data_IF_757005481251
#
_entry.id   IF_757005481251
#
_cell.length_a   1.000
_cell.length_b   1.000
_cell.length_c   1.000
_cell.angle_alpha   90.00
_cell.angle_beta   90.00
_cell.angle_gamma   90.00
#
_symmetry.space_group_name_H-M   'P 1'
#
loop_
_entity.id
_entity.type
_entity.pdbx_description
1 polymer ?
#
# COMPACT_ATOMS: atom_id res chain seq x y z
N UNK A 1 -33.35 29.67 -41.38
CA UNK A 1 -33.57 29.51 -42.96
C UNK A 1 -32.67 30.74 -43.74
N UNK A 2 -31.76 31.11 -44.83
CA UNK A 2 -32.22 30.68 -45.66
C UNK A 2 -31.10 29.18 -46.73
N UNK A 3 -31.68 28.72 -47.43
CA UNK A 3 -31.17 27.49 -48.53
C UNK A 3 -30.66 28.12 -49.27
N UNK A 4 -29.74 27.86 -50.30
CA UNK A 4 -29.19 27.88 -51.81
C UNK A 4 -28.41 26.75 -52.06
N UNK A 5 -28.95 26.42 -52.98
CA UNK A 5 -28.79 24.95 -54.07
C UNK A 5 -27.55 25.72 -54.85
N UNK A 6 -26.61 25.18 -55.54
CA UNK A 6 -26.28 24.30 -56.80
C UNK A 6 -25.17 24.83 -57.08
N UNK A 7 -23.99 24.12 -57.96
CA UNK A 7 -23.96 23.11 -59.10
C UNK A 7 -22.71 22.54 -58.82
N UNK A 8 -22.85 20.86 -59.32
CA UNK A 8 -21.54 20.10 -59.71
C UNK A 8 -20.74 20.41 -60.64
N UNK A 9 -19.18 20.12 -60.17
CA UNK A 9 -18.58 19.91 -61.50
C UNK A 9 -17.66 18.63 -61.28
N UNK A 10 -17.82 17.67 -61.58
CA UNK A 10 -16.70 16.51 -61.50
C UNK A 10 -16.10 16.65 -63.02
N UNK A 11 -14.39 16.53 -63.11
CA UNK A 11 -14.24 15.48 -64.31
C UNK A 11 -13.23 14.11 -63.84
N UNK A 12 -13.75 13.27 -64.25
CA UNK A 12 -13.06 12.25 -64.51
C UNK A 12 -11.46 12.15 -64.55
N UNK A 13 -11.06 10.85 -63.63
CA UNK A 13 -10.21 10.09 -64.07
C UNK A 13 -9.07 10.49 -64.95
N UNK A 14 -7.88 10.39 -64.28
CA UNK A 14 -6.36 9.45 -64.72
C UNK A 14 -6.28 8.61 -63.68
N UNK A 15 -5.70 7.55 -64.02
CA UNK A 15 -5.69 5.84 -63.82
C UNK A 15 -4.05 5.63 -63.55
N UNK A 16 -3.98 5.70 -62.29
CA UNK A 16 -2.30 5.37 -61.83
C UNK A 16 -2.84 3.90 -61.14
N UNK A 17 -2.65 2.97 -61.43
CA UNK A 17 -2.96 1.61 -60.48
C UNK A 17 -0.86 1.20 -60.66
N UNK A 18 -0.52 0.30 -59.70
CA UNK A 18 -0.40 0.66 -58.48
C UNK A 18 1.58 0.54 -58.27
N UNK A 19 2.28 0.93 -58.05
CA UNK A 19 3.99 0.83 -57.56
C UNK A 19 3.69 -0.36 -56.18
N UNK A 20 4.00 -1.75 -56.46
CA UNK A 20 3.92 -2.77 -54.99
C UNK A 20 5.18 -2.01 -54.14
N UNK A 21 5.01 -1.96 -52.65
CA UNK A 21 5.51 -1.55 -51.62
C UNK A 21 6.64 -2.35 -51.83
N UNK A 22 8.13 -2.10 -51.47
CA UNK A 22 9.00 -3.22 -51.24
C UNK A 22 8.81 -4.13 -49.96
N UNK A 23 8.98 -5.24 -49.63
CA UNK A 23 9.14 -6.39 -49.07
C UNK A 23 9.38 -5.31 -47.66
N UNK A 24 8.32 -5.32 -46.46
CA UNK A 24 8.73 -5.24 -45.46
C UNK A 24 9.08 -6.20 -44.76
N UNK A 25 10.80 -5.99 -44.60
CA UNK A 25 11.86 -6.95 -43.94
C UNK A 25 11.23 -7.77 -42.63
N UNK A 26 11.12 -8.97 -42.98
CA UNK A 26 10.72 -9.89 -41.47
C UNK A 26 11.37 -9.15 -40.58
N UNK A 27 10.84 -8.85 -39.73
CA UNK A 27 11.30 -8.73 -38.16
C UNK A 27 11.52 -9.75 -37.47
N UNK A 28 12.73 -10.69 -37.79
CA UNK A 28 13.02 -11.70 -37.06
C UNK A 28 12.45 -11.31 -35.74
N UNK A 29 11.98 -12.54 -35.21
CA UNK A 29 11.21 -12.68 -33.78
C UNK A 29 13.08 -12.20 -32.80
N UNK A 30 13.07 -11.21 -32.35
CA UNK A 30 13.69 -10.88 -31.58
C UNK A 30 13.03 -11.51 -30.29
N UNK A 31 13.67 -12.65 -29.91
CA UNK A 31 13.56 -13.80 -29.00
C UNK A 31 13.51 -12.98 -27.92
N UNK A 32 12.25 -12.05 -27.15
CA UNK A 32 12.87 -11.56 -25.88
C UNK A 32 12.85 -12.41 -24.74
N UNK A 33 13.85 -12.47 -25.14
CA UNK A 33 14.72 -13.39 -23.48
C UNK A 33 14.29 -12.99 -22.22
N UNK A 34 13.45 -13.77 -21.55
CA UNK A 34 12.64 -13.62 -20.17
C UNK A 34 13.95 -13.28 -19.30
N UNK A 35 13.25 -12.12 -18.57
CA UNK A 35 14.23 -11.91 -17.74
C UNK A 35 14.10 -13.16 -16.45
N UNK A 36 15.37 -13.14 -15.57
CA UNK A 36 15.70 -14.64 -15.01
C UNK A 36 14.39 -14.40 -13.68
N UNK A 37 14.06 -15.60 -13.10
CA UNK A 37 12.54 -15.68 -12.54
C UNK A 37 12.93 -14.85 -11.22
N UNK A 38 14.04 -14.88 -10.93
CA UNK A 38 14.21 -13.84 -9.47
C UNK A 38 14.46 -12.26 -10.04
N UNK A 39 14.63 -11.74 -11.35
CA UNK A 39 14.89 -10.31 -11.60
C UNK A 39 12.93 -10.41 -12.22
N UNK A 40 12.17 -10.93 -12.47
CA UNK A 40 11.04 -11.11 -12.48
C UNK A 40 10.04 -11.09 -10.67
N UNK A 41 10.28 -12.08 -10.21
CA UNK A 41 9.78 -11.78 -8.65
C UNK A 41 9.88 -10.52 -8.11
N UNK A 42 11.27 -9.58 -8.25
CA UNK A 42 11.60 -8.23 -7.40
C UNK A 42 10.71 -7.61 -8.51
N UNK A 43 10.77 -7.46 -9.83
CA UNK A 43 9.15 -6.68 -10.43
C UNK A 43 7.87 -6.68 -10.20
N UNK A 44 7.96 -7.58 -9.66
CA UNK A 44 6.38 -7.94 -9.35
C UNK A 44 6.49 -7.51 -7.82
N UNK A 45 7.00 -7.74 -6.90
CA UNK A 45 6.90 -7.50 -5.83
C UNK A 45 7.16 -5.78 -5.72
N UNK A 46 8.55 -5.18 -6.36
CA UNK A 46 8.14 -3.56 -7.10
C UNK A 46 7.26 -2.66 -7.37
N UNK A 47 6.22 -3.91 -8.17
CA UNK A 47 4.80 -3.26 -8.63
C UNK A 47 3.74 -3.49 -7.74
N UNK A 48 3.73 -4.66 -6.58
CA UNK A 48 2.77 -4.44 -5.43
C UNK A 48 3.09 -3.47 -4.53
N UNK A 49 4.06 -3.08 -4.19
CA UNK A 49 4.57 -2.25 -3.19
C UNK A 49 4.04 -0.76 -3.41
N UNK A 50 4.31 -0.70 -5.12
CA UNK A 50 4.01 0.51 -5.57
C UNK A 50 2.37 1.02 -5.38
N UNK A 51 1.71 -0.29 -5.97
CA UNK A 51 0.44 -0.58 -6.14
C UNK A 51 -0.25 -0.37 -4.55
N UNK A 52 0.83 -0.90 -3.82
CA UNK A 52 -0.51 -0.60 -2.36
C UNK A 52 0.33 0.57 -1.95
N UNK A 53 0.91 1.22 -2.16
CA UNK A 53 1.55 2.92 -1.86
C UNK A 53 0.43 3.74 -2.32
N UNK A 54 0.12 3.58 -3.65
CA UNK A 54 -0.78 4.61 -4.89
C UNK A 54 -2.03 4.12 -4.67
N UNK A 55 -2.73 3.02 -3.46
CA UNK A 55 -3.95 2.45 -3.65
C UNK A 55 -5.47 4.09 -2.75
N UNK A 56 -6.05 3.97 -3.51
CA UNK A 56 -6.97 5.20 -3.05
C UNK A 56 -6.89 5.61 -1.18
N UNK A 57 -6.76 6.97 -1.28
CA UNK A 57 -7.43 7.23 0.26
C UNK A 57 -8.86 6.77 0.41
N UNK A 58 -9.03 6.54 1.03
CA UNK A 58 -10.78 5.67 1.94
C UNK A 58 -10.96 6.23 2.98
N UNK A 59 -12.29 6.36 3.23
CA UNK A 59 -12.75 6.64 4.51
C UNK A 59 -12.21 6.63 6.06
N UNK A 60 -10.52 5.68 6.00
CA UNK A 60 -10.29 5.03 6.56
C UNK A 60 -9.20 5.73 7.13
N UNK A 61 -8.52 6.63 6.29
CA UNK A 61 -7.22 7.50 6.11
C UNK A 61 -6.53 7.27 7.32
N UNK A 62 -6.84 8.24 8.45
CA UNK A 62 -6.30 7.87 9.58
C UNK A 62 -6.39 6.92 10.38
N UNK A 63 -6.89 5.66 10.49
CA UNK A 63 -6.19 4.81 10.79
C UNK A 63 -5.42 4.04 10.37
N UNK A 64 -5.21 3.79 8.65
CA UNK A 64 -3.68 3.65 8.20
C UNK A 64 -2.63 4.46 9.02
N UNK A 65 -3.01 5.64 9.06
CA UNK A 65 -1.60 6.78 9.41
C UNK A 65 -1.70 6.61 11.13
N UNK A 66 -2.56 5.82 11.39
CA UNK A 66 -2.06 5.29 13.17
C UNK A 66 -1.75 4.28 12.78
N UNK A 67 -1.79 3.24 12.43
CA UNK A 67 -1.13 2.23 12.27
C UNK A 67 0.36 2.11 11.98
N UNK A 68 0.57 2.95 10.76
CA UNK A 68 1.99 3.37 10.51
C UNK A 68 2.29 4.21 11.80
N UNK A 69 2.06 4.75 12.60
CA UNK A 69 2.42 5.95 13.82
C UNK A 69 2.72 4.99 14.43
N UNK A 70 2.02 3.52 14.85
CA UNK A 70 2.65 2.59 15.76
C UNK A 70 3.76 2.03 15.73
N UNK A 71 3.78 1.46 14.34
CA UNK A 71 4.89 0.71 13.71
C UNK A 71 6.38 1.81 13.12
N UNK A 72 6.10 2.66 13.04
CA UNK A 72 7.70 3.90 12.32
C UNK A 72 7.28 4.78 13.67
N UNK A 73 6.82 4.94 14.37
CA UNK A 73 7.52 5.92 15.55
C UNK A 73 8.85 6.61 15.60
N UNK A 74 9.55 7.74 15.02
CA UNK A 74 10.85 7.91 15.59
C UNK A 74 11.15 7.59 16.98
N UNK A 75 12.38 6.52 16.73
CA UNK A 75 12.98 6.46 17.81
C UNK A 75 14.57 6.27 18.11
N UNK A 76 15.00 7.00 19.38
CA UNK A 76 16.47 6.85 19.50
C UNK A 76 16.86 8.16 19.90
N UNK A 77 18.01 8.69 19.64
CA UNK A 77 18.69 9.69 19.97
C UNK A 77 18.55 11.02 19.01
N UNK A 78 17.99 10.99 17.68
CA UNK A 78 17.71 11.76 16.81
C UNK A 78 16.16 11.74 17.44
N UNK A 79 15.19 11.99 18.40
CA UNK A 79 14.33 12.64 18.88
C UNK A 79 14.93 12.84 20.54
N UNK A 80 15.47 14.05 20.59
CA UNK A 80 16.03 14.90 21.82
C UNK A 80 15.36 16.10 21.35
N UNK A 81 14.49 15.89 22.23
CA UNK A 81 13.40 17.23 22.91
C UNK A 81 14.17 19.06 22.62
N UNK A 82 15.25 18.95 22.81
CA UNK A 82 15.99 20.43 22.53
C UNK A 82 16.36 20.50 21.12
N UNK A 83 16.10 19.55 20.20
CA UNK A 83 17.14 19.79 19.46
C UNK A 83 15.74 20.02 18.06
N UNK A 84 14.77 18.84 18.41
CA UNK A 84 13.63 19.18 18.02
C UNK A 84 12.78 20.74 18.19
N UNK A 85 12.77 21.72 19.14
CA UNK A 85 12.31 22.33 19.63
C UNK A 85 13.25 23.70 18.51
N UNK A 86 14.02 23.69 18.61
CA UNK A 86 14.66 24.65 17.05
C UNK A 86 13.98 24.23 15.43
N UNK A 87 13.35 23.39 15.33
CA UNK A 87 12.93 22.72 13.97
C UNK A 87 11.54 23.31 13.44
N UNK A 88 10.92 24.31 12.14
CA UNK A 88 10.03 24.09 11.83
C UNK A 88 8.98 22.76 11.40
N UNK A 89 9.40 21.61 11.72
CA UNK A 89 8.86 20.33 11.43
C UNK A 89 8.89 19.00 12.07
N UNK A 90 8.32 18.91 12.74
CA UNK A 90 9.16 17.89 13.51
C UNK A 90 8.26 16.49 13.32
N UNK A 91 8.98 15.12 13.47
CA UNK A 91 9.11 13.88 12.74
C UNK A 91 7.77 13.35 13.38
N UNK A 92 6.79 12.69 12.68
CA UNK A 92 5.61 11.54 13.44
C UNK A 92 5.98 10.45 12.87
N UNK A 93 6.65 10.10 11.42
CA UNK A 93 7.14 8.75 10.85
C UNK A 93 8.70 8.67 10.79
N UNK A 94 9.41 7.74 10.90
CA UNK A 94 10.31 7.00 9.88
C UNK A 94 10.15 5.52 9.26
N UNK A 95 10.07 6.01 8.10
CA UNK A 95 9.62 5.01 7.05
C UNK A 95 10.97 4.58 6.52
N UNK A 96 10.96 3.05 5.95
CA UNK A 96 12.04 2.06 5.61
C UNK A 96 11.91 2.05 4.00
N UNK A 97 11.09 3.23 3.20
CA UNK A 97 11.19 3.31 1.99
C UNK A 97 10.25 4.61 1.84
N UNK A 98 10.24 5.43 0.65
CA UNK A 98 9.96 6.37 0.35
C UNK A 98 8.47 6.49 0.16
N UNK A 99 8.41 5.06 -0.44
CA UNK A 99 6.70 4.70 -0.45
C UNK A 99 5.90 4.93 0.40
N UNK A 100 6.50 3.91 1.30
CA UNK A 100 5.70 4.09 2.92
C UNK A 100 5.15 5.66 3.17
N UNK A 101 6.70 6.49 3.04
CA UNK A 101 6.35 7.56 3.71
C UNK A 101 5.40 8.37 2.84
N UNK A 102 5.58 8.49 1.74
CA UNK A 102 4.40 9.04 0.17
C UNK A 102 3.58 8.43 1.03
N UNK A 103 2.90 7.82 1.09
CA UNK A 103 1.48 6.80 1.52
C UNK A 103 1.30 7.40 2.93
N UNK A 104 1.75 7.63 3.78
CA UNK A 104 1.32 7.93 5.03
C UNK A 104 1.15 9.71 5.26
N UNK A 105 2.17 10.64 3.83
CA UNK A 105 1.85 12.01 3.85
C UNK A 105 0.65 12.07 3.61
N UNK A 106 0.42 11.34 2.26
CA UNK A 106 -1.39 11.28 1.45
C UNK A 106 -2.48 10.72 2.70
N UNK A 107 -1.86 9.98 3.37
CA UNK A 107 -3.15 9.59 4.55
C UNK A 107 -3.12 10.80 5.45
N UNK A 108 -2.23 12.20 5.78
CA UNK A 108 -2.42 12.77 6.37
C UNK A 108 -2.91 14.23 5.87
N UNK A 109 -3.04 14.16 4.92
CA UNK A 109 -3.60 15.34 3.85
C UNK A 109 -4.73 16.04 4.23
N UNK A 110 -5.58 15.26 4.76
CA UNK A 110 -7.01 15.46 5.18
C UNK A 110 -7.14 15.93 6.69
N UNK A 111 -5.60 16.16 7.80
CA UNK A 111 -5.52 16.70 8.81
C UNK A 111 -4.48 17.80 8.42
N UNK A 112 -3.33 17.56 8.31
CA UNK A 112 -2.17 18.54 7.82
C UNK A 112 -1.45 18.18 6.53
N UNK A 113 -0.80 19.55 6.28
CA UNK A 113 0.18 19.05 5.41
C UNK A 113 1.32 18.45 6.19
N UNK A 114 1.80 17.48 5.19
CA UNK A 114 3.02 16.61 5.99
C UNK A 114 4.40 16.33 4.60
N UNK A 115 5.62 16.71 4.97
CA UNK A 115 6.40 17.21 4.58
C UNK A 115 7.49 15.54 4.26
N UNK A 116 8.15 15.11 3.34
CA UNK A 116 9.17 13.87 3.00
C UNK A 116 10.68 14.52 3.41
N UNK A 117 11.01 13.98 4.20
CA UNK A 117 12.79 14.33 4.29
C UNK A 117 13.46 12.81 4.15
N UNK A 118 13.85 12.76 3.09
CA UNK A 118 15.39 11.64 2.89
C UNK A 118 16.35 11.46 4.52
N UNK A 119 15.96 10.88 4.89
CA UNK A 119 17.32 10.35 6.10
C UNK A 119 18.27 9.46 5.53
N UNK A 120 19.47 10.15 5.32
CA UNK A 120 20.69 9.72 4.53
C UNK A 120 21.36 8.83 5.68
N UNK A 121 21.23 7.57 5.53
CA UNK A 121 22.04 6.35 6.35
C UNK A 121 23.24 6.66 6.38
N UNK A 122 24.22 7.34 7.86
CA UNK A 122 25.16 7.46 8.11
C UNK A 122 25.95 6.15 7.56
N UNK A 123 26.99 6.12 6.66
CA UNK A 123 28.19 5.43 6.53
C UNK A 123 28.26 4.01 6.05
N UNK A 124 26.86 3.47 5.95
CA UNK A 124 26.94 2.18 5.96
C UNK A 124 25.50 1.70 4.43
N UNK A 125 25.75 2.48 2.94
CA UNK A 125 25.09 2.16 2.11
C UNK A 125 25.63 0.95 1.38
N UNK A 126 25.36 -0.73 2.07
CA UNK A 126 24.80 -1.38 1.18
C UNK A 126 23.37 -0.86 0.17
N UNK A 127 23.94 -0.87 -1.22
CA UNK A 127 23.02 0.30 -1.99
C UNK A 127 21.59 -0.27 -2.05
N UNK A 128 20.27 0.75 -1.57
CA UNK A 128 18.96 0.74 -2.45
C UNK A 128 18.08 1.25 -1.69
N UNK A 129 17.96 1.38 -0.22
CA UNK A 129 16.71 1.07 0.91
C UNK A 129 17.27 2.60 1.49
N UNK A 130 16.89 4.00 0.52
CA UNK A 130 16.74 5.21 1.29
C UNK A 130 15.64 5.17 2.20
N UNK A 131 15.88 5.57 3.74
CA UNK A 131 15.02 6.07 4.68
C UNK A 131 13.93 6.94 4.63
N UNK A 132 13.15 7.33 4.84
CA UNK A 132 12.17 8.70 4.69
C UNK A 132 11.47 8.90 5.97
N UNK A 133 11.68 10.50 6.49
CA UNK A 133 11.10 10.37 7.32
C UNK A 133 9.94 11.50 6.92
N UNK A 134 8.49 11.20 7.47
CA UNK A 134 7.48 11.94 7.59
C UNK A 134 7.03 13.12 8.43
N UNK A 135 7.31 14.37 8.02
CA UNK A 135 7.66 15.59 9.47
C UNK A 135 6.23 16.45 9.12
N UNK A 136 5.87 17.38 9.90
CA UNK A 136 4.44 18.12 9.87
C UNK A 136 4.82 19.33 10.81
N UNK A 137 3.99 20.45 10.46
CA UNK A 137 4.51 21.51 11.09
C UNK A 137 4.54 21.44 12.94
N UNK A 138 5.42 22.02 13.06
CA UNK A 138 5.41 22.07 14.72
C UNK A 138 4.13 22.70 15.32
N UNK A 139 3.14 23.75 14.69
CA UNK A 139 2.59 23.46 15.34
C UNK A 139 0.47 22.74 15.43
N UNK A 140 0.98 22.15 14.50
CA UNK A 140 0.15 21.33 14.44
C UNK A 140 0.15 19.69 14.95
N UNK A 141 1.61 19.33 15.21
CA UNK A 141 2.37 18.45 15.65
C UNK A 141 1.64 17.49 17.06
N UNK A 142 0.63 18.10 17.82
CA UNK A 142 0.10 18.00 19.56
C UNK A 142 -1.19 17.46 18.88
N UNK A 143 -1.80 18.36 17.21
CA UNK A 143 -3.08 17.70 17.39
C UNK A 143 -2.87 16.29 16.18
N UNK A 144 -2.09 16.22 15.53
CA UNK A 144 -1.94 15.22 14.60
C UNK A 144 -1.21 13.89 15.40
N UNK A 145 -0.58 14.44 16.66
CA UNK A 145 -0.57 13.04 17.97
C UNK A 145 -1.72 12.97 18.41
N UNK A 146 -2.77 13.59 19.10
CA UNK A 146 -3.87 13.05 19.73
C UNK A 146 -5.00 12.67 18.39
N UNK A 147 -5.07 13.27 17.37
CA UNK A 147 -5.81 12.16 16.58
C UNK A 147 -5.30 10.89 15.99
N UNK A 148 -3.74 10.52 15.76
CA UNK A 148 -3.46 9.07 15.53
C UNK A 148 -3.65 8.81 17.19
N UNK A 149 -3.74 9.16 18.11
CA UNK A 149 -3.55 8.40 19.25
C UNK A 149 -4.99 8.28 19.76
N UNK A 150 -6.39 8.50 19.45
CA UNK A 150 -7.33 8.62 19.82
C UNK A 150 -8.61 7.80 18.28
N UNK A 151 -7.74 7.81 17.06
CA UNK A 151 -8.18 6.88 16.47
C UNK A 151 -7.79 5.54 16.74
N UNK A 152 -6.30 5.18 17.20
CA UNK A 152 -5.92 3.89 17.74
C UNK A 152 -6.57 3.34 18.70
N UNK A 153 -6.55 3.84 19.81
CA UNK A 153 -7.82 3.76 21.22
C UNK A 153 -9.27 3.64 20.35
N UNK A 154 -9.64 3.74 19.85
CA UNK A 154 -10.86 3.63 19.06
C UNK A 154 -10.84 2.16 18.48
N UNK A 155 -9.78 2.15 17.43
CA UNK A 155 -9.68 1.02 16.69
C UNK A 155 -9.73 -0.14 18.14
N UNK A 156 -8.98 -0.21 18.78
CA UNK A 156 -8.84 -1.29 19.83
C UNK A 156 -9.81 -1.42 20.29
N UNK A 157 -10.73 -0.49 20.70
CA UNK A 157 -12.60 -1.13 21.33
C UNK A 157 -13.36 -1.55 20.03
N UNK A 158 -13.07 -1.19 18.85
CA UNK A 158 -13.60 -1.88 17.35
C UNK A 158 -13.51 -3.13 17.24
N UNK A 159 -12.14 -3.33 17.54
CA UNK A 159 -11.72 -4.93 17.35
C UNK A 159 -11.18 -5.50 18.57
N UNK A 160 -11.64 -5.29 19.51
CA UNK A 160 -11.93 -5.94 20.48
C UNK A 160 -13.19 -7.24 20.62
N UNK A 161 -12.28 -8.48 20.55
CA UNK A 161 -12.82 -9.75 20.48
C UNK A 161 -13.68 -9.28 21.45
N UNK A 162 -13.79 -9.04 22.75
CA UNK A 162 -14.89 -9.02 23.79
C UNK A 162 -16.12 -8.09 23.52
N UNK A 163 -16.15 -7.30 22.85
CA UNK A 163 -17.27 -6.88 22.98
C UNK A 163 -18.71 -7.21 21.84
N UNK A 164 -19.31 -7.72 22.86
CA UNK A 164 -20.57 -7.84 21.59
C UNK A 164 -21.27 -6.68 21.27
N UNK A 165 -21.26 -7.38 19.55
CA UNK A 165 -22.09 -5.97 18.84
C UNK A 165 -21.21 -5.33 17.94
N UNK A 166 -20.11 -5.22 17.98
CA UNK A 166 -19.33 -4.52 16.98
C UNK A 166 -19.25 -5.63 15.65
N UNK A 167 -20.05 -4.80 14.41
CA UNK A 167 -19.96 -5.21 13.44
C UNK A 167 -18.22 -4.41 13.03
N UNK A 168 -17.91 -5.89 12.86
CA UNK A 168 -15.71 -4.91 12.42
C UNK A 168 -16.15 -4.45 10.87
N UNK A 169 -16.23 -3.26 10.61
CA UNK A 169 -16.29 -2.42 9.20
C UNK A 169 -15.19 -3.17 8.34
N UNK A 170 -15.35 -4.05 7.72
CA UNK A 170 -14.31 -4.54 6.22
C UNK A 170 -13.33 -3.78 6.05
N UNK A 171 -13.61 -2.53 5.12
CA UNK A 171 -12.88 -1.27 4.86
C UNK A 171 -11.82 -1.10 5.78
N UNK A 172 -12.46 -0.84 7.04
CA UNK A 172 -11.52 -0.78 8.14
C UNK A 172 -10.28 -1.71 8.93
N UNK A 173 -10.52 -2.74 7.97
CA UNK A 173 -9.49 -3.99 8.14
C UNK A 173 -8.87 -4.25 7.24
N UNK A 174 -9.18 -3.74 6.06
CA UNK A 174 -8.22 -3.91 4.85
C UNK A 174 -7.58 -2.59 4.91
N UNK A 175 -7.68 -1.21 4.89
CA UNK A 175 -7.39 -0.50 5.69
C UNK A 175 -5.69 -0.97 6.36
N UNK A 176 -5.89 -1.10 7.49
CA UNK A 176 -4.85 -1.97 8.42
C UNK A 176 -3.98 -2.22 7.93
N UNK A 177 -4.99 -3.92 6.84
CA UNK A 177 -3.71 -4.79 6.70
C UNK A 177 -3.09 -4.24 5.38
N UNK A 178 -3.65 -3.03 4.53
CA UNK A 178 -3.12 -2.57 3.17
C UNK A 178 -1.65 -2.35 3.42
N UNK A 179 -1.39 -0.82 4.87
CA UNK A 179 -0.48 -0.02 5.45
C UNK A 179 0.13 -1.05 6.42
N UNK A 180 0.05 -2.37 6.63
CA UNK A 180 0.61 -3.63 7.61
C UNK A 180 1.52 -3.84 6.25
N UNK A 181 0.84 -4.39 5.18
CA UNK A 181 1.54 -5.17 4.11
C UNK A 181 2.54 -3.83 3.32
N UNK A 182 1.93 -3.53 3.04
CA UNK A 182 3.48 -2.09 3.00
C UNK A 182 4.57 -2.09 3.58
N UNK A 183 4.16 -2.10 5.04
CA UNK A 183 5.42 -1.71 6.05
C UNK A 183 5.96 -3.23 5.75
N UNK A 184 5.19 -4.39 6.02
CA UNK A 184 6.75 -5.29 5.95
C UNK A 184 7.12 -5.64 4.37
N UNK A 185 6.69 -4.68 3.44
CA UNK A 185 7.15 -4.70 1.97
C UNK A 185 6.69 -6.27 1.33
N UNK A 186 5.41 -6.73 1.58
CA UNK A 186 4.94 -7.68 0.76
C UNK A 186 4.90 -7.77 -0.53
N UNK A 187 5.14 -8.71 -1.13
CA UNK A 187 4.72 -8.83 -2.95
C UNK A 187 4.36 -10.53 -3.67
N UNK A 188 4.53 -10.56 -4.46
CA UNK A 188 3.61 -11.82 -4.89
C UNK A 188 4.17 -12.93 -4.83
N UNK A 189 5.92 -12.89 -4.40
CA UNK A 189 7.31 -13.98 -4.17
C UNK A 189 6.93 -14.04 -3.20
N UNK A 190 5.76 -13.53 -1.80
CA UNK A 190 6.13 -14.05 -0.88
C UNK A 190 4.56 -14.52 0.01
N UNK A 191 4.38 -16.00 -0.01
CA UNK A 191 3.55 -17.07 -0.22
C UNK A 191 2.96 -16.33 1.37
N UNK A 192 3.56 -15.88 2.59
CA UNK A 192 3.55 -15.60 4.06
C UNK A 192 3.68 -14.80 4.25
N UNK A 193 3.23 -13.39 5.06
CA UNK A 193 3.55 -12.44 5.65
C UNK A 193 3.68 -11.92 7.28
N UNK A 194 4.89 -11.98 7.18
CA UNK A 194 5.20 -11.87 8.62
C UNK A 194 5.12 -10.25 9.39
N UNK A 195 4.87 -10.08 10.35
CA UNK A 195 4.34 -8.91 11.12
C UNK A 195 4.88 -8.66 12.42
N UNK A 196 6.20 -8.04 13.01
CA UNK A 196 6.70 -7.89 14.15
C UNK A 196 6.02 -6.70 15.30
N UNK A 197 5.05 -6.61 16.31
CA UNK A 197 4.73 -5.84 16.45
C UNK A 197 4.76 -5.85 17.93
N UNK A 198 4.19 -4.73 18.70
CA UNK A 198 3.52 -4.79 20.00
C UNK A 198 2.64 -6.02 19.97
N UNK A 199 2.11 -6.31 21.30
CA UNK A 199 0.88 -7.36 21.98
C UNK A 199 -0.40 -6.23 21.08
N UNK A 200 -0.60 -5.12 21.73
CA UNK A 200 -2.00 -4.63 21.31
C UNK A 200 -2.34 -4.48 19.82
N UNK A 201 -0.95 -3.84 19.06
CA UNK A 201 -1.14 -4.09 17.38
C UNK A 201 -0.90 -5.56 17.28
N UNK A 202 -0.73 -6.73 17.45
CA UNK A 202 -0.73 -7.65 16.97
C UNK A 202 -2.32 -8.10 17.18
N UNK A 203 -3.11 -8.36 18.26
CA UNK A 203 -4.55 -7.93 18.35
C UNK A 203 -5.21 -7.70 17.36
N UNK A 204 -5.11 -6.39 17.22
CA UNK A 204 -6.35 -5.79 16.55
C UNK A 204 -5.68 -6.37 15.09
N UNK A 205 -4.76 -6.26 14.35
CA UNK A 205 -4.59 -7.14 13.29
C UNK A 205 -5.03 -8.54 13.10
N UNK A 206 -4.95 -9.16 14.06
CA UNK A 206 -5.27 -10.57 13.82
C UNK A 206 -7.22 -10.46 13.75
N UNK A 207 -7.61 -9.71 14.64
CA UNK A 207 -9.22 -9.36 15.11
C UNK A 207 -9.78 -8.79 13.28
N UNK A 208 -8.70 -7.77 12.83
CA UNK A 208 -9.01 -7.41 11.73
C UNK A 208 -9.18 -8.75 10.59
N UNK A 209 -7.85 -9.47 10.94
CA UNK A 209 -7.64 -10.69 9.60
C UNK A 209 -9.02 -11.22 9.86
N UNK A 210 -9.68 -11.59 11.14
CA UNK A 210 -10.58 -13.03 11.27
C UNK A 210 -12.04 -11.74 11.05
N UNK A 211 -11.74 -10.73 10.96
CA UNK A 211 -13.21 -10.05 9.96
C UNK A 211 -13.29 -9.71 8.90
N UNK A 212 -12.16 -10.02 8.39
CA UNK A 212 -12.31 -10.51 6.55
C UNK A 212 -11.92 -12.18 6.20
N UNK A 213 -12.28 -12.92 7.21
CA UNK A 213 -12.70 -14.31 7.14
C UNK A 213 -11.31 -15.14 6.88
N UNK A 214 -10.09 -14.44 6.79
CA UNK A 214 -8.56 -14.93 7.33
C UNK A 214 -8.53 -15.50 8.26
N UNK A 215 -7.62 -16.11 8.35
CA UNK A 215 -6.63 -17.32 9.19
C UNK A 215 -5.55 -16.52 10.60
N UNK A 216 -5.27 -15.64 10.70
CA UNK A 216 -4.12 -14.97 11.15
C UNK A 216 -3.45 -15.84 12.28
N UNK A 217 -2.31 -16.02 12.10
CA UNK A 217 -1.63 -17.25 13.04
C UNK A 217 -0.64 -15.68 14.36
N UNK A 218 -1.08 -15.71 15.38
CA UNK A 218 0.10 -14.76 16.38
C UNK A 218 0.63 -15.91 17.32
N UNK A 219 2.41 -15.75 16.88
CA UNK A 219 3.44 -16.19 17.60
C UNK A 219 4.15 -15.38 18.65
N UNK A 220 4.59 -15.32 19.87
CA UNK A 220 5.38 -14.90 20.57
C UNK A 220 6.62 -14.79 20.25
N UNK A 221 7.25 -13.43 20.21
CA UNK A 221 8.27 -13.30 19.87
C UNK A 221 8.85 -12.86 21.24
N UNK A 222 10.73 -12.59 21.08
CA UNK A 222 11.64 -12.53 21.97
C UNK A 222 11.30 -10.87 22.81
N UNK A 223 10.83 -9.42 21.80
CA UNK A 223 10.58 -8.57 21.45
C UNK A 223 8.88 -8.00 21.22
N UNK A 224 7.83 -8.95 21.21
CA UNK A 224 6.87 -8.36 21.21
C UNK A 224 5.80 -9.90 20.31
N UNK A 225 5.12 -9.61 19.26
CA UNK A 225 4.42 -10.79 18.52
C UNK A 225 4.59 -10.86 17.11
N UNK A 226 4.59 -12.05 16.16
CA UNK A 226 4.58 -11.69 14.99
C UNK A 226 3.40 -12.47 14.81
N UNK A 227 2.57 -11.40 13.79
CA UNK A 227 0.95 -12.16 13.25
C UNK A 227 1.65 -12.04 12.02
N UNK A 228 0.69 -13.86 11.49
CA UNK A 228 1.16 -14.11 10.22
C UNK A 228 0.02 -14.65 9.45
N UNK A 229 -0.45 -14.66 8.15
CA UNK A 229 -0.75 -15.54 7.29
C UNK A 229 -0.26 -16.52 6.64
N UNK A 230 -0.67 -17.26 6.34
CA UNK A 230 0.29 -18.59 5.87
C UNK A 230 -0.16 -18.75 4.33
N UNK A 231 -1.80 -18.75 4.44
CA UNK A 231 -2.57 -19.03 3.42
C UNK A 231 -1.90 -18.19 2.04
N UNK A 232 -1.60 -18.59 1.22
CA UNK A 232 -1.33 -17.95 -0.43
C UNK A 232 -2.07 -17.47 -0.72
N UNK A 233 -3.18 -17.93 -0.99
CA UNK A 233 -4.75 -17.57 -1.27
C UNK A 233 -5.32 -16.38 -0.35
N UNK A 234 -4.85 -16.16 0.69
CA UNK A 234 -5.20 -15.31 1.66
C UNK A 234 -4.67 -14.23 1.50
N UNK A 235 -3.62 -13.93 1.24
CA UNK A 235 -2.40 -13.56 1.20
C UNK A 235 -2.59 -12.43 -0.54
N UNK A 236 -2.89 -13.55 -1.62
CA UNK A 236 -3.25 -12.62 -2.54
C UNK A 236 -4.50 -12.13 -2.70
N UNK A 237 -5.55 -12.87 -1.99
CA UNK A 237 -6.91 -12.26 -2.03
C UNK A 237 -6.37 -10.77 -1.66
N UNK A 238 -5.72 -10.26 -0.11
CA UNK A 238 -5.53 -9.42 1.03
C UNK A 238 -5.02 -8.18 -0.22
N UNK A 239 -3.97 -8.88 -1.09
CA UNK A 239 -2.99 -7.88 -1.56
C UNK A 239 -3.83 -7.36 -2.94
N UNK A 240 -4.95 -8.38 -3.13
CA UNK A 240 -6.02 -7.53 -4.20
C UNK A 240 -7.00 -6.61 -3.90
N UNK A 241 -7.41 -6.69 -2.39
CA UNK A 241 -8.21 -5.64 -1.52
C UNK A 241 -7.28 -4.79 -1.65
N UNK A 242 -6.35 -4.50 -0.56
CA UNK A 242 -5.35 -3.55 -0.72
C UNK A 242 -4.92 -2.65 -1.76
N UNK A 243 -5.11 -3.54 -3.08
CA UNK A 243 -4.12 -2.84 -3.94
C UNK A 243 -4.59 -2.34 -5.27
N UNK A 244 -5.83 -2.84 -5.83
CA UNK A 244 -6.34 -2.41 -6.55
C UNK A 244 -7.89 -2.44 -6.76
N UNK A 245 -8.19 -1.17 -7.09
CA UNK A 245 -9.55 -0.71 -7.97
C UNK A 245 -10.70 -1.14 -7.74
N UNK A 246 -11.30 0.20 -6.14
CA UNK A 246 -12.83 -0.48 -6.13
C UNK A 246 -13.54 -1.86 -5.46
N UNK A 247 -13.92 -1.38 -4.01
CA UNK A 247 -14.29 -1.93 -2.89
C UNK A 247 -15.54 -2.52 -4.43
N UNK A 248 -15.32 -4.06 -5.17
CA UNK A 248 -16.35 -4.54 -5.47
C UNK A 248 -16.16 -6.58 -4.79
N UNK A 249 -17.55 -6.45 -4.25
CA UNK A 249 -17.75 -7.36 -3.13
C UNK A 249 -17.37 -9.01 -4.50
N UNK A 250 -15.73 -9.00 -4.35
CA UNK A 250 -15.54 -10.57 -5.06
C UNK A 250 -15.63 -11.27 -3.79
N UNK A 251 -16.37 -11.82 -4.75
CA UNK A 251 -16.47 -13.50 -3.81
C UNK A 251 -15.18 -14.18 -3.48
N UNK A 252 -15.22 -15.08 -2.01
CA UNK A 252 -13.77 -15.28 -1.40
C UNK A 252 -13.75 -16.38 -2.25
N UNK A 253 -12.49 -16.77 -2.39
CA UNK A 253 -12.24 -18.34 -2.27
C UNK A 253 -12.43 -19.59 -1.51
N UNK A 254 -13.64 -20.00 -2.17
CA UNK A 254 -14.76 -20.95 -1.07
C UNK A 254 -13.91 -22.22 -0.55
N UNK A 255 -14.29 -22.35 0.62
CA UNK A 255 -13.53 -23.00 1.76
C UNK A 255 -13.66 -24.56 1.34
N UNK A 256 -12.92 -25.01 0.85
CA UNK A 256 -12.74 -26.78 0.61
C UNK A 256 -12.64 -27.46 1.74
N UNK A 257 -14.04 -27.67 2.45
CA UNK A 257 -13.97 -28.77 3.47
C UNK A 257 -13.91 -29.59 3.04
N UNK A 258 -12.34 -30.12 3.24
CA UNK A 258 -12.12 -31.57 2.86
C UNK A 258 -13.03 -32.81 3.71
N UNK A 259 -14.34 -33.30 3.61
CA UNK A 259 -14.86 -33.81 4.40
C UNK A 259 -13.91 -35.41 4.35
N UNK A 260 -13.28 -35.45 5.15
CA UNK A 260 -12.66 -36.83 5.99
C UNK A 260 -13.48 -37.78 6.41
N UNK A 261 -14.06 -38.85 5.54
CA UNK A 261 -14.30 -39.74 5.47
C UNK A 261 -13.59 -40.64 6.76
#
# INVERSE_FOLDING_TARGET
MPTILTTEREPDTLAVRPSAPPARASLSPTLRVAPPLSKRLHYAAGAVHRALADAPVGGHALLEAALAWQYLRPTGDAYQWPLLAAQRHLPIVEAPSEAVAARVARLLSGLTWAIITRVEADGSAAAGTTAARVEVPRVEYHRVLRALTGTWRNARRHFDSRSPGSASDPGAAVALWRMALLIAGAGPGRSIVHLHTAKAAAQILAAAARSLGLTPTMEPVHSGRVVALYDPDEVHWLLAEAGSLGATTRSRPGRRVRAAK
#
